data_IF_982677818779
#
_entry.id   IF_982677818779
#
_cell.length_a   1.000
_cell.length_b   1.000
_cell.length_c   1.000
_cell.angle_alpha   90.00
_cell.angle_beta   90.00
_cell.angle_gamma   90.00
#
_symmetry.space_group_name_H-M   'P 1'
#
loop_
_entity.id
_entity.type
_entity.pdbx_description
1 polymer ?
#
# COMPACT_ATOMS: atom_id res chain seq x y z
N UNK A 1 51.95 -57.26 3.63
CA UNK A 1 51.04 -55.82 4.25
C UNK A 1 51.69 -54.53 4.86
N UNK A 2 53.35 -54.60 3.62
CA UNK A 2 53.93 -53.38 4.52
C UNK A 2 54.42 -52.45 3.23
N UNK A 3 54.12 -52.77 1.81
CA UNK A 3 54.28 -51.59 1.12
C UNK A 3 53.37 -50.21 0.84
N UNK A 4 52.41 -50.45 1.97
CA UNK A 4 51.76 -48.87 2.26
C UNK A 4 52.58 -47.74 3.11
N UNK A 5 53.01 -48.53 3.83
CA UNK A 5 53.97 -47.51 4.47
C UNK A 5 55.17 -46.72 4.17
N UNK A 6 55.85 -47.06 3.60
CA UNK A 6 57.08 -46.61 2.82
C UNK A 6 56.47 -45.27 2.12
N UNK A 7 57.64 -44.16 2.73
CA UNK A 7 57.02 -42.54 2.36
C UNK A 7 55.39 -42.12 3.13
N UNK A 8 55.31 -42.65 4.32
CA UNK A 8 54.16 -41.86 4.41
C UNK A 8 53.86 -40.57 4.66
N UNK A 9 55.04 -40.27 4.71
CA UNK A 9 55.44 -38.30 5.34
C UNK A 9 55.11 -37.76 3.92
N UNK A 10 55.41 -38.00 2.64
CA UNK A 10 55.48 -37.34 1.87
C UNK A 10 53.58 -37.33 1.23
N UNK A 11 53.47 -38.79 1.10
CA UNK A 11 51.75 -39.03 0.81
C UNK A 11 50.90 -38.17 1.88
N UNK A 12 51.09 -38.16 3.08
CA UNK A 12 50.09 -37.28 3.74
C UNK A 12 50.50 -35.73 3.37
N UNK A 13 51.78 -35.38 3.45
CA UNK A 13 51.61 -33.94 3.24
C UNK A 13 50.54 -33.31 1.50
N UNK A 14 51.39 -34.32 0.57
CA UNK A 14 50.76 -34.23 -0.74
C UNK A 14 49.18 -34.32 -0.48
N UNK A 15 48.42 -35.22 0.58
CA UNK A 15 46.53 -35.27 1.09
C UNK A 15 46.41 -33.43 1.42
N UNK A 16 47.11 -33.22 2.28
CA UNK A 16 46.95 -31.98 3.02
C UNK A 16 46.89 -31.09 2.02
N UNK A 17 48.03 -30.90 0.96
CA UNK A 17 47.85 -29.60 -0.39
C UNK A 17 46.60 -29.90 -0.68
N UNK A 18 46.47 -30.95 -1.35
CA UNK A 18 45.30 -31.29 -2.62
C UNK A 18 44.42 -31.10 -1.38
N UNK A 19 44.09 -31.53 -0.19
CA UNK A 19 42.88 -30.97 0.39
C UNK A 19 42.85 -29.74 0.90
N UNK A 20 43.32 -28.84 1.03
CA UNK A 20 44.20 -27.72 1.42
C UNK A 20 43.55 -26.70 -0.30
N UNK A 21 44.12 -27.32 -1.79
CA UNK A 21 43.40 -26.54 -2.37
C UNK A 21 42.06 -26.64 -2.92
N UNK A 22 42.02 -27.75 -2.86
CA UNK A 22 40.29 -28.46 -2.73
C UNK A 22 39.54 -27.90 -2.37
N UNK A 23 39.78 -27.63 -0.37
CA UNK A 23 39.00 -26.64 0.44
C UNK A 23 38.85 -25.23 -0.16
N UNK A 24 39.93 -24.67 -0.59
CA UNK A 24 39.83 -23.41 -1.08
C UNK A 24 38.74 -23.19 -2.64
N UNK A 25 38.99 -24.12 -3.47
CA UNK A 25 37.82 -24.19 -4.62
C UNK A 25 36.69 -24.57 -4.17
N UNK A 26 36.72 -25.29 -2.92
CA UNK A 26 35.38 -25.69 -2.84
C UNK A 26 34.41 -24.68 -1.63
N UNK A 27 35.09 -23.66 -1.04
CA UNK A 27 34.36 -22.39 -0.48
C UNK A 27 34.07 -21.39 -1.67
N UNK A 28 34.72 -21.29 -2.33
CA UNK A 28 34.74 -20.06 -3.43
C UNK A 28 33.17 -20.24 -4.55
N UNK A 29 32.37 -20.28 -4.02
CA UNK A 29 31.08 -20.24 -4.72
C UNK A 29 30.57 -18.84 -3.88
N UNK A 30 30.86 -17.92 -4.41
CA UNK A 30 29.95 -16.71 -4.22
C UNK A 30 28.52 -16.62 -4.37
N UNK A 31 27.85 -16.92 -3.39
CA UNK A 31 26.48 -16.76 -3.62
C UNK A 31 25.76 -15.37 -4.39
N UNK A 32 25.10 -14.93 -5.13
CA UNK A 32 24.67 -14.04 -5.62
C UNK A 32 22.90 -13.87 -4.75
N UNK A 33 23.04 -12.73 -4.26
CA UNK A 33 21.55 -12.56 -3.31
C UNK A 33 20.86 -10.55 -3.97
N UNK A 34 19.76 -11.01 -4.92
CA UNK A 34 19.59 -9.56 -5.49
C UNK A 34 18.85 -8.72 -4.09
N UNK A 35 19.52 -7.56 -3.39
CA UNK A 35 18.35 -6.98 -2.85
C UNK A 35 17.95 -5.77 -3.35
N UNK A 36 16.60 -5.82 -3.25
CA UNK A 36 16.01 -4.45 -3.07
C UNK A 36 15.89 -2.96 -2.23
N UNK A 37 16.46 -1.94 -2.31
CA UNK A 37 16.78 -0.90 -1.88
C UNK A 37 15.69 -0.16 -2.27
N UNK A 38 15.21 0.90 -1.26
CA UNK A 38 14.52 2.03 -1.44
C UNK A 38 14.99 3.35 -1.90
N UNK A 39 15.07 4.18 -2.45
CA UNK A 39 15.15 5.45 -3.43
C UNK A 39 14.57 6.45 -2.71
N UNK A 40 15.42 7.22 -2.02
CA UNK A 40 14.82 8.76 -1.53
C UNK A 40 15.66 9.86 -1.81
N UNK A 41 15.06 10.54 -2.97
CA UNK A 41 15.72 11.82 -3.73
C UNK A 41 15.01 13.10 -2.64
N UNK A 42 16.58 13.70 -2.60
CA UNK A 42 16.86 15.04 -1.39
C UNK A 42 16.25 15.68 -2.73
N UNK A 43 15.30 16.43 -3.22
CA UNK A 43 14.52 17.59 -3.98
C UNK A 43 15.24 19.39 -3.06
N UNK A 44 15.62 19.91 -3.66
CA UNK A 44 15.49 21.42 -3.50
C UNK A 44 13.85 21.75 -3.35
N UNK A 45 14.01 22.96 -2.41
CA UNK A 45 12.27 23.78 -1.63
C UNK A 45 12.25 23.94 -3.49
N UNK A 46 11.00 23.42 -3.38
CA UNK A 46 9.56 24.06 -4.84
C UNK A 46 9.89 23.76 -5.99
N UNK A 47 10.79 22.51 -6.21
CA UNK A 47 11.08 21.46 -7.06
C UNK A 47 10.11 20.06 -7.06
N UNK A 48 9.53 19.27 -7.78
CA UNK A 48 9.57 17.78 -7.79
C UNK A 48 9.62 17.14 -8.85
N UNK A 49 9.48 15.83 -9.00
CA UNK A 49 9.77 14.78 -9.66
C UNK A 49 8.41 14.49 -11.15
N UNK A 50 8.58 15.27 -11.89
CA UNK A 50 7.61 15.02 -13.05
C UNK A 50 7.21 13.71 -13.66
N UNK A 51 8.12 13.51 -13.67
CA UNK A 51 7.99 11.75 -14.59
C UNK A 51 8.08 10.99 -13.93
N UNK A 52 8.08 9.43 -13.82
CA UNK A 52 8.24 8.01 -13.46
C UNK A 52 9.11 7.60 -12.93
N UNK A 53 9.65 8.11 -11.78
CA UNK A 53 11.30 7.64 -11.34
C UNK A 53 11.14 6.55 -10.73
N UNK A 54 11.61 5.37 -10.70
CA UNK A 54 11.70 4.43 -9.76
C UNK A 54 12.13 4.18 -8.39
N UNK A 55 10.94 4.20 -7.46
CA UNK A 55 11.12 4.43 -6.33
C UNK A 55 12.01 3.22 -5.26
N UNK A 56 12.62 2.11 -6.09
CA UNK A 56 13.42 0.98 -5.70
C UNK A 56 14.47 0.69 -6.51
N UNK A 57 15.44 0.20 -6.54
CA UNK A 57 17.08 -0.31 -7.03
C UNK A 57 17.37 -1.47 -6.68
N UNK A 58 17.51 -2.32 -7.57
CA UNK A 58 18.14 -3.85 -7.24
C UNK A 58 19.33 -4.01 -7.23
N UNK A 59 20.18 -4.36 -6.21
CA UNK A 59 21.81 -4.45 -5.86
C UNK A 59 21.67 -5.93 -6.10
N UNK A 60 22.74 -6.69 -6.60
CA UNK A 60 23.16 -7.88 -7.25
C UNK A 60 24.01 -7.80 -6.16
N UNK A 61 24.32 -8.37 -4.74
CA UNK A 61 25.22 -8.73 -4.09
C UNK A 61 25.87 -10.06 -4.22
N UNK A 62 27.38 -9.92 -4.08
CA UNK A 62 27.82 -11.17 -4.24
C UNK A 62 29.07 -11.22 -3.08
N UNK A 63 29.26 -12.75 -2.10
CA UNK A 63 29.41 -12.40 -1.22
C UNK A 63 29.68 -13.95 -0.22
N UNK A 64 30.12 -14.03 1.09
CA UNK A 64 30.00 -15.14 1.87
C UNK A 64 28.78 -15.25 2.20
N UNK A 65 27.70 -16.30 2.51
CA UNK A 65 26.21 -16.47 3.22
C UNK A 65 26.16 -15.74 3.67
N UNK A 66 27.27 -15.69 4.86
CA UNK A 66 27.06 -14.88 6.38
C UNK A 66 27.10 -13.48 6.44
N UNK A 67 27.90 -12.99 5.50
CA UNK A 67 27.68 -11.41 5.22
C UNK A 67 26.50 -10.84 4.23
N UNK A 68 26.16 -11.53 2.91
CA UNK A 68 25.06 -11.29 3.06
C UNK A 68 23.83 -10.86 3.41
N UNK A 69 23.55 -11.91 4.54
CA UNK A 69 22.49 -11.89 5.50
C UNK A 69 22.23 -10.33 6.30
N UNK A 70 23.78 -10.09 6.79
CA UNK A 70 24.15 -9.03 7.52
C UNK A 70 23.67 -7.56 6.74
N UNK A 71 23.94 -7.80 5.42
CA UNK A 71 23.59 -6.90 4.48
C UNK A 71 22.43 -6.40 3.92
N UNK A 72 21.63 -7.73 3.98
CA UNK A 72 20.57 -7.73 3.40
C UNK A 72 19.26 -7.28 4.53
N UNK A 73 19.81 -6.96 6.26
CA UNK A 73 18.98 -6.54 7.23
C UNK A 73 19.64 -5.30 7.47
N UNK A 74 20.32 -4.83 6.66
CA UNK A 74 20.74 -3.46 6.90
C UNK A 74 20.58 -2.04 6.10
N UNK A 75 21.00 -2.11 4.88
CA UNK A 75 20.70 -1.00 3.45
C UNK A 75 19.04 -1.38 3.03
N UNK A 76 18.47 -0.36 3.90
CA UNK A 76 17.04 -0.53 3.64
C UNK A 76 16.77 1.14 2.50
N UNK A 77 17.64 2.24 2.70
CA UNK A 77 17.66 3.22 2.02
C UNK A 77 18.86 3.73 1.62
N UNK A 78 18.62 4.24 0.37
CA UNK A 78 19.60 5.10 -0.34
C UNK A 78 18.92 6.55 -0.92
N UNK A 79 20.01 7.90 -0.48
CA UNK A 79 19.25 9.29 0.07
C UNK A 79 20.07 9.39 -1.33
N UNK A 80 19.80 10.48 -2.49
CA UNK A 80 20.30 10.95 -3.80
C UNK A 80 20.31 12.60 -3.47
N UNK A 81 21.02 12.89 -3.34
CA UNK A 81 21.80 14.57 -3.07
C UNK A 81 20.57 15.37 -4.55
N UNK A 82 19.46 15.71 -4.70
CA UNK A 82 19.65 16.70 -5.52
C UNK A 82 19.09 17.85 -5.75
N UNK A 83 19.40 18.81 -4.24
CA UNK A 83 19.67 19.74 -3.94
C UNK A 83 19.89 21.17 -4.45
N UNK A 84 21.08 20.82 -5.72
CA UNK A 84 21.57 22.06 -5.95
C UNK A 84 20.98 21.70 -7.71
N UNK A 85 20.38 20.75 -8.06
CA UNK A 85 19.49 20.52 -9.66
C UNK A 85 18.54 22.07 -9.74
N UNK A 86 18.32 22.22 -10.99
CA UNK A 86 18.01 23.21 -11.98
C UNK A 86 16.70 22.36 -12.09
N UNK A 87 15.74 23.09 -12.51
CA UNK A 87 13.97 22.74 -13.11
C UNK A 87 15.10 22.22 -14.51
N UNK A 88 14.83 21.37 -15.10
CA UNK A 88 14.61 20.49 -16.53
C UNK A 88 15.43 19.14 -16.14
N UNK A 89 15.52 18.06 -17.07
CA UNK A 89 16.29 16.57 -17.53
C UNK A 89 17.59 16.74 -16.38
N UNK A 90 17.24 15.93 -15.25
CA UNK A 90 18.44 15.91 -14.57
C UNK A 90 19.19 14.09 -14.40
N UNK A 91 20.14 13.80 -14.83
CA UNK A 91 20.89 12.48 -15.11
C UNK A 91 21.82 12.72 -13.91
N UNK A 92 21.46 11.30 -13.41
CA UNK A 92 21.94 10.92 -11.74
C UNK A 92 22.81 9.31 -11.96
N UNK A 93 23.84 9.05 -12.26
CA UNK A 93 24.24 7.72 -12.00
C UNK A 93 24.34 7.11 -10.88
N UNK A 94 24.14 5.99 -10.33
CA UNK A 94 24.51 6.07 -8.40
C UNK A 94 25.64 4.87 -9.12
N UNK A 95 26.54 5.30 -8.10
CA UNK A 95 28.23 5.02 -8.14
C UNK A 95 28.18 4.02 -7.22
N UNK A 96 29.22 2.72 -7.67
CA UNK A 96 29.20 1.90 -6.65
C UNK A 96 30.11 2.31 -5.16
N UNK A 97 30.78 3.27 -5.35
CA UNK A 97 31.75 3.52 -4.43
C UNK A 97 31.15 4.68 -3.00
N UNK A 98 29.86 4.72 -3.53
CA UNK A 98 29.46 5.50 -2.44
C UNK A 98 28.76 4.77 -1.85
N UNK A 99 28.60 4.10 -1.42
CA UNK A 99 28.11 2.77 -0.85
C UNK A 99 28.64 2.03 0.21
N UNK A 100 28.50 1.93 1.64
CA UNK A 100 29.71 1.66 2.36
C UNK A 100 29.40 0.12 2.91
N UNK A 101 29.85 -0.82 2.05
CA UNK A 101 29.51 -2.17 2.36
C UNK A 101 30.80 -2.77 3.16
N UNK A 102 29.93 -3.86 4.32
CA UNK A 102 31.14 -4.53 4.83
C UNK A 102 32.33 -5.54 4.01
N UNK A 103 33.12 -5.67 4.65
CA UNK A 103 34.45 -6.60 3.92
C UNK A 103 33.69 -7.73 3.82
N UNK A 104 34.23 -7.99 2.65
CA UNK A 104 33.68 -9.93 1.97
C UNK A 104 32.69 -9.51 0.99
N UNK A 105 31.45 -8.07 1.16
CA UNK A 105 30.42 -8.32 0.01
C UNK A 105 30.94 -7.22 -1.59
N UNK A 106 30.59 -7.73 -2.38
CA UNK A 106 30.81 -6.80 -3.86
C UNK A 106 29.74 -7.04 -4.66
N UNK A 107 29.42 -5.14 -4.45
CA UNK A 107 28.60 -5.13 -5.95
C UNK A 107 28.76 -5.22 -7.31
N UNK A 108 27.59 -6.39 -7.87
CA UNK A 108 28.07 -7.29 -8.93
C UNK A 108 26.97 -5.89 -10.16
N UNK A 109 26.00 -5.95 -9.86
CA UNK A 109 25.13 -4.97 -10.45
C UNK A 109 23.95 -4.00 -10.10
N UNK A 110 23.72 -2.99 -10.50
CA UNK A 110 23.17 -2.06 -9.99
C UNK A 110 22.50 -1.94 -11.31
N UNK A 111 20.64 -2.03 -11.04
CA UNK A 111 19.32 -2.07 -11.74
C UNK A 111 18.31 -0.97 -11.48
N UNK A 112 17.86 0.06 -11.89
CA UNK A 112 18.19 0.67 -12.79
C UNK A 112 19.99 1.55 -12.37
N UNK A 113 21.02 1.31 -13.43
CA UNK A 113 22.07 2.31 -12.77
C UNK A 113 22.36 3.55 -12.92
N UNK A 114 21.31 4.22 -13.41
CA UNK A 114 20.98 5.18 -13.96
C UNK A 114 19.93 5.83 -13.98
N UNK A 115 19.30 6.48 -13.04
CA UNK A 115 18.10 7.59 -13.22
C UNK A 115 18.31 9.05 -14.01
N UNK A 116 16.65 9.27 -14.56
CA UNK A 116 16.94 10.59 -15.23
C UNK A 116 15.06 11.29 -14.50
N UNK A 117 15.52 11.85 -13.22
CA UNK A 117 14.52 12.17 -12.62
C UNK A 117 14.42 14.28 -13.80
N UNK A 118 13.10 14.48 -13.76
CA UNK A 118 12.78 15.42 -14.76
C UNK A 118 11.83 16.35 -13.64
N UNK A 119 12.87 17.08 -13.04
CA UNK A 119 12.84 18.37 -12.80
C UNK A 119 12.03 19.52 -12.75
N UNK A 120 10.69 19.33 -12.26
CA UNK A 120 9.75 20.55 -12.19
C UNK A 120 9.42 21.72 -11.20
N UNK A 121 9.18 22.91 -11.33
CA UNK A 121 8.71 23.79 -10.20
C UNK A 121 6.92 23.25 -9.51
N UNK A 122 7.09 22.71 -8.80
CA UNK A 122 6.04 22.65 -7.76
C UNK A 122 5.05 23.66 -7.71
N UNK A 123 3.94 22.94 -8.01
CA UNK A 123 2.66 24.96 -7.71
C UNK A 123 1.42 23.86 -6.59
N UNK A 124 0.27 24.53 -6.68
CA UNK A 124 -0.52 24.49 -5.83
C UNK A 124 -1.38 25.54 -6.60
N UNK A 125 -3.10 24.19 -6.75
CA UNK A 125 -4.23 24.58 -7.28
C UNK A 125 -5.28 24.42 -6.49
N UNK A 126 -6.12 25.01 -6.21
CA UNK A 126 -7.57 24.63 -6.21
C UNK A 126 -8.52 24.17 -6.80
N UNK A 127 -9.20 23.06 -7.56
CA UNK A 127 -9.94 22.41 -8.41
C UNK A 127 -11.09 22.25 -8.04
N UNK A 128 -12.20 21.62 -8.54
CA UNK A 128 -13.72 21.36 -7.77
C UNK A 128 -13.32 19.65 -7.90
N UNK A 129 -13.96 19.42 -7.12
CA UNK A 129 -14.24 17.57 -7.50
C UNK A 129 -15.90 17.02 -8.17
N UNK A 130 -15.69 16.46 -8.94
CA UNK A 130 -16.53 15.66 -9.75
C UNK A 130 -17.04 14.73 -9.58
N UNK A 131 -18.55 14.22 -8.69
CA UNK A 131 -18.86 13.02 -8.49
C UNK A 131 -18.83 12.09 -9.78
N UNK A 132 -18.52 10.76 -10.41
CA UNK A 132 -18.76 10.14 -11.38
C UNK A 132 -19.70 8.98 -10.88
N UNK A 133 -21.07 9.41 -10.43
CA UNK A 133 -21.99 7.88 -10.43
C UNK A 133 -22.22 7.07 -11.34
N UNK A 134 -22.20 6.10 -10.99
CA UNK A 134 -22.88 4.84 -11.58
C UNK A 134 -23.68 4.10 -11.06
N UNK A 135 -24.85 3.46 -12.08
CA UNK A 135 -25.96 2.92 -12.00
C UNK A 135 -26.32 3.82 -10.92
N UNK A 136 -28.00 4.05 -10.90
CA UNK A 136 -28.98 4.80 -9.59
C UNK A 136 -29.01 3.73 -8.64
N UNK A 137 -29.37 4.43 -7.30
CA UNK A 137 -30.04 3.53 -6.19
C UNK A 137 -30.90 2.61 -6.68
N UNK A 138 -30.84 0.85 -5.43
CA UNK A 138 -31.90 0.03 -5.81
C UNK A 138 -33.37 0.31 -5.23
N UNK A 139 -34.37 -0.16 -6.01
CA UNK A 139 -35.35 0.20 -5.36
C UNK A 139 -35.67 -0.25 -4.34
N UNK A 140 -36.07 0.51 -3.79
CA UNK A 140 -36.67 0.26 -2.16
C UNK A 140 -35.90 1.44 -1.53
N UNK A 141 -34.83 1.90 -1.55
CA UNK A 141 -34.13 2.94 -1.26
C UNK A 141 -34.29 4.22 -1.82
N UNK A 142 -33.67 5.31 -1.78
CA UNK A 142 -33.42 6.54 -2.13
C UNK A 142 -32.42 7.50 -1.92
N UNK A 143 -31.80 8.33 -2.43
CA UNK A 143 -30.29 8.63 -2.38
C UNK A 143 -30.73 10.25 -1.20
N UNK A 144 -30.09 10.47 -0.33
CA UNK A 144 -30.25 11.18 0.33
C UNK A 144 -28.61 12.49 0.24
N UNK A 145 -27.96 11.90 0.49
CA UNK A 145 -26.46 12.51 0.41
C UNK A 145 -25.64 11.77 -0.86
N UNK A 146 -25.08 12.68 -1.67
CA UNK A 146 -23.76 12.35 -2.58
C UNK A 146 -23.21 13.56 -2.70
N UNK A 147 -22.23 13.78 -1.87
CA UNK A 147 -21.21 14.61 -1.46
C UNK A 147 -19.54 14.28 -1.18
N UNK A 148 -19.02 15.33 -1.83
CA UNK A 148 -17.13 15.46 -1.93
C UNK A 148 -17.00 16.32 -0.26
N UNK A 149 -16.36 16.21 0.16
CA UNK A 149 -15.96 16.83 1.17
C UNK A 149 -14.40 17.02 1.61
N UNK A 150 -13.97 18.06 0.72
CA UNK A 150 -14.54 19.03 0.86
C UNK A 150 -14.98 19.55 -0.39
N UNK A 151 -15.47 20.18 -1.11
CA UNK A 151 -16.00 20.46 -2.66
C UNK A 151 -14.66 20.70 -3.51
N UNK A 152 -13.93 21.88 -2.43
CA UNK A 152 -12.61 22.46 -3.67
C UNK A 152 -11.55 21.49 -2.83
N UNK A 153 -10.63 21.08 -3.95
CA UNK A 153 -9.64 20.61 -3.20
C UNK A 153 -8.15 21.32 -3.66
N UNK A 154 -7.37 21.32 -2.96
CA UNK A 154 -5.78 21.53 -3.13
C UNK A 154 -5.39 20.73 -3.60
N UNK A 155 -4.51 20.39 -4.28
CA UNK A 155 -3.91 19.74 -5.18
C UNK A 155 -1.94 20.47 -5.35
N UNK A 156 -1.28 19.63 -5.07
CA UNK A 156 0.19 20.04 -5.37
C UNK A 156 0.97 18.90 -6.20
N UNK A 157 2.31 19.30 -6.89
CA UNK A 157 2.48 18.35 -7.61
C UNK A 157 3.35 19.12 -8.66
N UNK A 158 4.02 18.51 -10.28
CA UNK A 158 4.32 19.59 -11.01
C UNK A 158 3.47 20.55 -11.72
N UNK A 159 4.03 21.63 -12.08
CA UNK A 159 3.74 22.78 -12.69
C UNK A 159 2.62 22.72 -14.02
N UNK A 160 3.40 21.40 -14.97
CA UNK A 160 2.46 20.96 -16.44
C UNK A 160 1.49 19.94 -16.03
N UNK A 161 1.62 19.42 -14.53
CA UNK A 161 0.56 18.47 -14.65
C UNK A 161 -0.89 18.92 -13.96
N UNK A 162 -0.27 20.00 -12.77
CA UNK A 162 -1.87 20.88 -12.67
C UNK A 162 -1.93 21.67 -13.28
N UNK A 163 -1.48 22.12 -14.11
CA UNK A 163 -2.21 23.23 -15.54
C UNK A 163 -3.26 22.52 -15.95
N UNK A 164 -3.21 21.71 -16.38
CA UNK A 164 -3.86 20.48 -17.35
C UNK A 164 -4.85 19.42 -16.40
N UNK A 165 -5.00 20.18 -15.32
CA UNK A 165 -5.95 19.73 -14.37
C UNK A 165 -7.00 20.37 -14.17
N UNK A 166 -8.10 20.27 -14.57
CA UNK A 166 -9.49 21.28 -14.22
C UNK A 166 -10.23 20.62 -13.39
N UNK A 167 -10.41 19.90 -12.83
CA UNK A 167 -11.48 19.28 -11.80
C UNK A 167 -10.97 17.72 -11.30
N UNK A 168 -10.88 17.17 -10.24
CA UNK A 168 -10.59 15.68 -9.82
C UNK A 168 -11.75 14.92 -10.09
N UNK A 169 -11.97 14.11 -10.59
CA UNK A 169 -13.16 12.93 -11.02
C UNK A 169 -12.90 12.04 -10.16
N UNK A 170 -13.83 11.64 -9.45
CA UNK A 170 -13.97 10.48 -8.36
C UNK A 170 -13.74 9.05 -9.34
N UNK A 171 -13.29 7.85 -8.64
CA UNK A 171 -13.98 6.96 -8.93
C UNK A 171 -15.10 6.38 -9.26
N UNK A 172 -15.45 5.91 -10.27
CA UNK A 172 -17.06 5.53 -10.31
C UNK A 172 -17.40 4.65 -9.41
N UNK A 173 -18.20 5.87 -8.75
CA UNK A 173 -19.11 4.97 -7.75
C UNK A 173 -20.29 4.14 -7.88
N UNK A 174 -20.36 3.14 -8.20
CA UNK A 174 -21.37 2.26 -8.22
C UNK A 174 -22.88 2.19 -7.26
N UNK A 175 -24.06 2.80 -7.53
CA UNK A 175 -24.87 2.84 -6.54
C UNK A 175 -25.57 1.48 -6.04
N UNK A 176 -25.19 0.26 -7.44
CA UNK A 176 -26.33 -0.98 -6.76
C UNK A 176 -26.07 -1.81 -6.04
N UNK A 177 -24.71 -1.21 -5.35
CA UNK A 177 -24.53 -2.44 -4.01
C UNK A 177 -24.22 -1.72 -2.91
N UNK A 178 -25.57 -1.41 -2.15
CA UNK A 178 -25.36 -0.93 -1.20
C UNK A 178 -25.23 -1.52 0.10
N UNK A 179 -24.04 -1.23 0.97
CA UNK A 179 -23.52 -1.34 2.00
C UNK A 179 -24.59 -1.68 3.39
N UNK A 180 -24.16 -2.76 4.40
CA UNK A 180 -25.55 -3.01 5.47
C UNK A 180 -25.27 -1.25 5.84
N UNK A 181 -24.27 -0.63 5.94
CA UNK A 181 -24.13 0.59 6.48
C UNK A 181 -24.81 1.84 5.73
N UNK A 182 -25.99 2.07 5.75
CA UNK A 182 -26.59 3.27 5.06
C UNK A 182 -26.14 4.73 4.52
N UNK A 183 -25.32 4.67 5.72
CA UNK A 183 -23.85 5.80 5.71
C UNK A 183 -22.52 5.11 5.41
N UNK A 184 -21.91 5.81 4.39
CA UNK A 184 -20.57 5.40 3.70
C UNK A 184 -19.75 6.29 3.52
N UNK A 185 -18.29 6.12 3.61
CA UNK A 185 -17.52 7.09 3.13
C UNK A 185 -16.38 6.87 2.39
N UNK A 186 -16.09 7.29 1.12
CA UNK A 186 -14.99 6.53 -0.08
C UNK A 186 -14.12 8.04 0.27
N UNK A 187 -12.75 7.12 0.05
CA UNK A 187 -11.58 8.32 0.45
C UNK A 187 -11.48 8.66 -1.10
N UNK A 188 -11.20 10.02 -1.53
CA UNK A 188 -10.89 10.26 -3.23
C UNK A 188 -9.75 10.28 -3.30
N UNK A 189 -9.34 10.06 -4.87
CA UNK A 189 -8.00 9.69 -5.26
C UNK A 189 -7.77 10.68 -6.30
N UNK A 190 -6.36 11.23 -6.56
CA UNK A 190 -6.53 12.64 -7.39
C UNK A 190 -6.35 11.47 -8.89
N UNK A 191 -6.00 10.25 -9.19
CA UNK A 191 -5.84 9.49 -10.22
C UNK A 191 -4.51 10.03 -11.36
N UNK A 192 -3.75 10.94 -10.93
CA UNK A 192 -2.73 11.71 -11.49
C UNK A 192 -1.71 11.00 -11.21
N UNK A 193 -0.73 10.65 -11.90
CA UNK A 193 0.74 10.64 -11.60
C UNK A 193 1.76 11.38 -10.95
N UNK A 194 2.08 11.78 -10.23
CA UNK A 194 2.80 13.05 -9.14
C UNK A 194 2.37 14.00 -8.58
N UNK A 195 0.62 13.58 -8.66
CA UNK A 195 -0.06 14.62 -8.18
C UNK A 195 -0.58 14.15 -6.65
N UNK A 196 -0.52 14.86 -5.86
CA UNK A 196 -1.15 15.11 -4.26
C UNK A 196 -1.85 15.73 -3.76
N UNK A 197 -2.80 15.62 -2.69
CA UNK A 197 -3.79 16.67 -1.80
C UNK A 197 -3.23 17.47 -1.25
N UNK A 198 -3.44 18.91 -0.71
CA UNK A 198 -2.44 19.39 -0.08
C UNK A 198 -3.43 20.22 1.03
N UNK A 199 -4.29 19.01 1.57
CA UNK A 199 -5.22 19.35 2.93
C UNK A 199 -5.09 18.77 3.76
N UNK A 200 -5.57 19.08 4.97
CA UNK A 200 -4.65 18.97 6.25
C UNK A 200 -5.46 17.54 6.72
N UNK A 201 -6.75 16.92 5.51
CA UNK A 201 -8.01 16.25 6.18
C UNK A 201 -7.99 15.50 4.59
N UNK A 202 -7.70 14.16 4.33
CA UNK A 202 -8.45 13.44 3.37
C UNK A 202 -9.11 13.58 2.86
N UNK A 203 -9.42 14.09 1.65
CA UNK A 203 -10.83 14.66 0.72
C UNK A 203 -11.68 13.12 0.54
N UNK A 204 -12.77 13.24 0.95
CA UNK A 204 -13.92 12.27 1.42
C UNK A 204 -15.07 12.22 0.38
N UNK A 205 -15.31 11.41 -0.23
CA UNK A 205 -17.25 11.66 -0.89
C UNK A 205 -18.05 10.99 0.15
N UNK A 206 -18.78 11.22 0.96
CA UNK A 206 -19.63 10.59 1.84
C UNK A 206 -21.21 10.47 1.27
N UNK A 207 -21.68 9.28 1.10
CA UNK A 207 -22.61 8.64 0.57
C UNK A 207 -23.85 8.52 1.38
N UNK A 208 -25.09 8.96 1.79
CA UNK A 208 -26.10 8.63 2.31
C UNK A 208 -27.58 8.04 1.64
N UNK A 209 -28.16 6.96 1.97
CA UNK A 209 -29.45 6.59 1.54
C UNK A 209 -30.19 5.94 2.69
N UNK A 210 -30.98 6.29 1.78
CA UNK A 210 -32.84 5.93 3.24
C UNK A 210 -33.21 4.93 2.46
N UNK A 211 -34.47 4.14 3.17
CA UNK A 211 -35.23 3.22 2.42
C UNK A 211 -35.95 3.84 2.07
N UNK A 212 -36.99 3.70 1.33
CA UNK A 212 -37.88 4.15 0.79
C UNK A 212 -39.47 3.57 1.32
N UNK A 213 -39.20 2.48 2.07
CA UNK A 213 -40.16 1.56 2.66
C UNK A 213 -40.83 2.27 4.04
N UNK A 214 -42.12 1.97 4.33
CA UNK A 214 -42.87 2.22 4.95
C UNK A 214 -42.68 1.83 6.91
N UNK A 215 -42.63 1.89 8.02
CA UNK A 215 -42.31 1.23 9.24
C UNK A 215 -43.33 0.06 9.34
N UNK A 216 -42.51 -1.04 9.04
CA UNK A 216 -43.27 -2.22 9.41
C UNK A 216 -42.96 -3.18 10.88
N UNK A 217 -44.26 -3.50 10.89
CA UNK A 217 -44.48 -4.18 12.70
C UNK A 217 -43.85 -5.29 12.35
N UNK A 218 -42.74 -6.00 12.87
CA UNK A 218 -42.30 -7.28 13.31
C UNK A 218 -43.17 -7.55 14.34
N UNK A 219 -43.65 -8.30 14.42
CA UNK A 219 -44.48 -8.71 15.57
C UNK A 219 -43.89 -10.28 16.26
N UNK A 220 -43.72 -10.74 17.40
CA UNK A 220 -43.20 -11.87 17.76
C UNK A 220 -41.80 -12.13 17.83
N UNK A 221 -40.88 -10.63 18.16
CA UNK A 221 -39.27 -10.92 17.94
C UNK A 221 -39.24 -11.62 19.61
N UNK A 222 -37.98 -12.64 19.84
CA UNK A 222 -37.85 -12.92 20.83
C UNK A 222 -37.19 -12.17 21.86
N UNK A 223 -37.40 -11.87 23.08
CA UNK A 223 -36.26 -10.78 24.14
C UNK A 223 -34.96 -11.98 24.07
N UNK A 224 -33.83 -11.80 23.99
CA UNK A 224 -33.19 -12.52 24.57
C UNK A 224 -32.46 -11.71 25.72
N UNK A 225 -32.32 -12.24 26.99
CA UNK A 225 -31.85 -11.84 28.13
C UNK A 225 -30.07 -11.53 28.22
N UNK A 226 -29.44 -10.30 28.28
CA UNK A 226 -28.03 -10.65 28.21
C UNK A 226 -27.61 -10.47 29.85
N UNK A 227 -27.99 -11.21 30.36
CA UNK A 227 -27.61 -11.19 31.84
C UNK A 227 -27.28 -12.56 32.82
N UNK A 228 -26.41 -12.51 33.73
CA UNK A 228 -25.58 -13.97 34.06
C UNK A 228 -26.13 -14.48 35.05
N UNK A 229 -27.44 -13.98 35.36
CA UNK A 229 -28.72 -14.69 36.27
C UNK A 229 -29.74 -14.75 35.28
N UNK A 230 -30.76 -15.86 35.60
CA UNK A 230 -31.95 -15.95 34.82
C UNK A 230 -32.90 -15.17 35.48
N UNK A 231 -33.44 -14.13 34.38
CA UNK A 231 -34.75 -13.14 34.50
C UNK A 231 -35.69 -13.85 33.99
N UNK A 232 -37.04 -13.80 34.55
CA UNK A 232 -37.94 -13.96 33.81
C UNK A 232 -38.50 -12.80 33.15
N UNK A 233 -38.24 -12.71 31.52
CA UNK A 233 -39.12 -11.59 31.08
C UNK A 233 -40.10 -11.41 30.67
N UNK A 234 -41.27 -10.92 30.82
CA UNK A 234 -42.48 -10.63 30.44
C UNK A 234 -42.97 -9.01 29.98
N UNK A 235 -43.03 -9.00 28.43
CA UNK A 235 -43.04 -9.97 27.98
C UNK A 235 -42.39 -10.58 26.98
N UNK A 236 -42.44 -12.03 26.73
CA UNK A 236 -41.43 -12.99 25.80
C UNK A 236 -41.16 -12.39 24.65
N UNK A 237 -41.90 -11.30 23.86
CA UNK A 237 -42.32 -11.23 22.62
C UNK A 237 -42.57 -9.98 22.71
N UNK A 238 -41.62 -9.27 21.47
CA UNK A 238 -42.09 -7.39 21.63
C UNK A 238 -42.40 -7.05 19.89
N UNK A 239 -42.81 -6.66 19.15
CA UNK A 239 -42.93 -5.95 18.02
C UNK A 239 -42.58 -4.95 18.05
N UNK A 240 -41.59 -4.83 17.09
CA UNK A 240 -40.36 -3.88 16.70
C UNK A 240 -41.06 -2.92 15.36
N UNK A 241 -41.00 -2.29 15.22
CA UNK A 241 -41.04 -0.82 13.78
C UNK A 241 -39.63 -0.74 13.43
N UNK A 242 -39.42 -1.56 12.31
CA UNK A 242 -38.41 -1.52 11.57
C UNK A 242 -38.28 -0.70 9.97
N UNK A 243 -37.83 0.40 9.63
CA UNK A 243 -38.05 1.20 8.84
C UNK A 243 -36.84 -0.11 7.73
N UNK A 244 -37.81 -0.82 6.25
CA UNK A 244 -37.11 -1.25 5.91
C UNK A 244 -37.40 -1.42 4.18
N UNK A 245 -36.88 -1.86 3.44
CA UNK A 245 -37.20 -1.62 2.05
C UNK A 245 -38.22 -2.52 1.64
N UNK A 246 -39.03 -2.37 0.38
CA UNK A 246 -40.53 -2.84 0.34
C UNK A 246 -39.31 -4.84 -0.10
N UNK A 247 -38.69 -4.68 -0.68
CA UNK A 247 -38.28 -6.16 -1.30
C UNK A 247 -37.76 -6.67 -0.38
N UNK A 248 -37.18 -6.03 1.18
CA UNK A 248 -36.79 -6.79 2.23
C UNK A 248 -37.90 -7.21 3.04
N UNK A 249 -39.35 -6.60 3.34
CA UNK A 249 -40.53 -6.90 3.69
C UNK A 249 -40.41 -8.52 3.92
N UNK A 250 -39.87 -9.08 2.94
CA UNK A 250 -40.84 -10.49 2.58
C UNK A 250 -39.64 -11.23 3.01
N UNK A 251 -38.56 -10.62 3.08
CA UNK A 251 -37.31 -11.90 3.83
C UNK A 251 -37.05 -11.65 5.29
N UNK A 252 -37.75 -10.59 6.31
CA UNK A 252 -38.12 -9.89 7.39
C UNK A 252 -38.70 -10.67 8.29
N UNK A 253 -38.17 -12.01 8.93
CA UNK A 253 -38.88 -13.22 10.02
C UNK A 253 -38.63 -13.01 10.98
N UNK A 254 -39.22 -12.68 12.19
CA UNK A 254 -39.31 -12.68 13.92
C UNK A 254 -37.41 -13.16 14.20
N UNK A 255 -36.81 -14.49 13.61
CA UNK A 255 -36.19 -15.16 13.69
C UNK A 255 -34.42 -14.01 13.23
N UNK A 256 -34.80 -13.52 12.88
CA UNK A 256 -34.00 -12.95 11.97
C UNK A 256 -33.66 -11.13 12.55
N UNK A 257 -34.57 -10.42 13.20
CA UNK A 257 -34.43 -9.52 14.12
C UNK A 257 -33.96 -10.30 15.72
N UNK A 258 -32.76 -9.36 16.61
CA UNK A 258 -32.62 -9.82 17.81
C UNK A 258 -32.86 -8.96 18.78
N UNK A 259 -33.65 -8.89 19.78
CA UNK A 259 -33.84 -7.61 20.99
C UNK A 259 -33.30 -8.12 22.00
N UNK A 260 -32.63 -7.50 22.69
CA UNK A 260 -32.17 -7.75 23.85
C UNK A 260 -32.54 -6.52 25.23
N UNK A 261 -32.31 -7.42 26.30
CA UNK A 261 -32.72 -6.75 27.39
C UNK A 261 -31.46 -6.54 28.39
N UNK A 262 -30.94 -5.49 28.90
CA UNK A 262 -29.87 -5.48 29.53
C UNK A 262 -30.61 -5.33 31.58
#
# INVERSE_FOLDING_TARGET
MSFFFHNLSWKVLSLFVAFGIWFVVMSSNPIELPKEVALELDLPSGLTVANEVPDRVTFRLSGSKFFLRTVANSLDTIRIDLTKAKAGPTYYKIEKESIHLPIGVKILSISPSTINPELEPMDRRSVPVEIIQKNEVPNGYRLVRLAATPKNVRIKGPRNAIDRISEIRSQPIDLSDIPASLKWEIPLRTGHPNVSFDEETEPKISIEVEPTGSNFRVAGVPLKVKASKSFTVKPERVALYVNCPANLIKTLTPDRVRAYVD
#
